data_IF_406626355869
#
_entry.id   IF_406626355869
#
_cell.length_a   1.000
_cell.length_b   1.000
_cell.length_c   1.000
_cell.angle_alpha   90.00
_cell.angle_beta   90.00
_cell.angle_gamma   90.00
#
_symmetry.space_group_name_H-M   'P 1'
#
loop_
_entity.id
_entity.type
_entity.pdbx_description
1 polymer ?
#
# COMPACT_ATOMS: atom_id res chain seq x y z
N UNK A 1 -19.31 4.32 31.18
CA UNK A 1 -19.94 5.51 30.80
C UNK A 1 -19.30 6.28 29.32
N UNK A 2 -18.68 5.29 28.11
CA UNK A 2 -17.77 6.05 26.98
C UNK A 2 -17.93 7.61 26.67
N UNK A 3 -17.13 8.67 26.97
CA UNK A 3 -17.32 9.90 27.00
C UNK A 3 -16.94 10.06 25.07
N UNK A 4 -18.05 10.58 25.01
CA UNK A 4 -17.76 10.93 23.07
C UNK A 4 -16.34 11.97 23.06
N UNK A 5 -15.79 12.03 22.24
CA UNK A 5 -14.74 12.65 22.33
C UNK A 5 -15.16 14.19 21.71
N UNK A 6 -14.51 15.31 22.36
CA UNK A 6 -14.85 16.52 22.48
C UNK A 6 -14.95 16.94 21.32
N UNK A 7 -15.88 18.28 20.62
CA UNK A 7 -16.05 18.20 19.24
C UNK A 7 -14.79 19.17 18.75
N UNK A 8 -14.47 18.71 17.43
CA UNK A 8 -12.76 19.43 17.15
C UNK A 8 -13.02 21.03 17.00
N UNK A 9 -12.10 21.55 17.49
CA UNK A 9 -12.04 22.77 17.41
C UNK A 9 -11.91 23.61 15.88
N UNK A 10 -12.59 24.83 15.47
CA UNK A 10 -12.78 25.44 14.16
C UNK A 10 -11.60 25.19 13.63
N UNK A 11 -10.06 25.12 13.98
CA UNK A 11 -8.71 24.95 13.42
C UNK A 11 -8.98 23.80 12.81
N UNK A 12 -9.09 22.49 13.59
CA UNK A 12 -8.93 21.91 13.28
C UNK A 12 -10.14 20.86 12.32
N UNK A 13 -11.17 21.31 12.53
CA UNK A 13 -12.20 21.14 11.18
C UNK A 13 -11.76 21.46 10.12
N UNK A 14 -11.35 22.94 10.35
CA UNK A 14 -10.73 23.67 8.45
C UNK A 14 -9.10 22.92 8.08
N UNK A 15 -8.44 22.38 8.90
CA UNK A 15 -7.53 21.53 8.30
C UNK A 15 -7.41 20.08 8.30
N UNK A 16 -8.82 19.54 8.61
CA UNK A 16 -9.41 18.14 7.81
C UNK A 16 -10.13 18.64 6.63
N UNK A 17 -10.93 19.76 6.53
CA UNK A 17 -11.63 19.85 5.11
C UNK A 17 -10.77 19.88 4.24
N UNK A 18 -9.73 20.56 4.29
CA UNK A 18 -8.11 20.83 3.45
C UNK A 18 -7.53 19.98 2.98
N UNK A 19 -7.39 19.03 4.11
CA UNK A 19 -7.03 17.42 3.75
C UNK A 19 -7.78 16.78 2.90
N UNK A 20 -8.92 16.96 3.13
CA UNK A 20 -10.25 15.78 2.47
C UNK A 20 -9.80 16.35 1.10
N UNK A 21 -9.73 17.66 0.89
CA UNK A 21 -9.55 17.99 -0.20
C UNK A 21 -8.52 18.08 -1.55
N UNK A 22 -7.41 17.78 -0.43
CA UNK A 22 -6.25 17.80 -1.52
C UNK A 22 -5.98 16.23 -1.63
N UNK A 23 -6.47 15.14 -0.47
CA UNK A 23 -6.79 13.85 -0.97
C UNK A 23 -7.57 13.65 -2.10
N UNK A 24 -8.61 13.67 -2.09
CA UNK A 24 -9.62 13.90 -3.15
C UNK A 24 -9.27 14.22 -4.34
N UNK A 25 -8.62 15.48 -4.60
CA UNK A 25 -8.10 16.29 -5.97
C UNK A 25 -6.75 15.08 -6.39
N UNK A 26 -5.52 14.98 -5.52
CA UNK A 26 -4.72 13.77 -5.86
C UNK A 26 -4.77 12.65 -6.64
N UNK A 27 -6.02 12.26 -5.23
CA UNK A 27 -6.64 10.16 -6.12
C UNK A 27 -7.23 10.70 -7.24
N UNK A 28 -8.18 11.49 -7.82
CA UNK A 28 -8.80 11.74 -8.66
C UNK A 28 -7.69 11.97 -9.84
N UNK A 29 -6.60 13.18 -10.04
CA UNK A 29 -5.75 13.29 -11.07
C UNK A 29 -4.69 12.41 -11.63
N UNK A 30 -4.09 11.59 -9.97
CA UNK A 30 -3.24 10.24 -10.72
C UNK A 30 -4.38 9.27 -10.62
N UNK A 31 -5.12 8.86 -10.32
CA UNK A 31 -5.96 7.69 -10.78
C UNK A 31 -6.71 7.85 -12.40
N UNK A 32 -6.52 9.17 -12.62
CA UNK A 32 -6.63 9.57 -14.60
C UNK A 32 -5.45 9.69 -15.68
N UNK A 33 -4.50 10.18 -14.55
CA UNK A 33 -3.75 10.88 -15.42
C UNK A 33 -1.83 10.14 -15.30
N UNK A 34 -2.06 9.06 -13.77
CA UNK A 34 -0.36 8.79 -13.35
C UNK A 34 0.24 9.81 -12.75
N UNK A 35 1.07 9.29 -12.08
CA UNK A 35 1.95 10.47 -11.31
C UNK A 35 2.61 11.48 -12.06
N UNK A 36 3.07 10.56 -13.08
CA UNK A 36 4.29 11.18 -14.09
C UNK A 36 3.69 12.21 -14.54
N UNK A 37 2.74 12.19 -14.93
CA UNK A 37 1.73 13.30 -15.82
C UNK A 37 0.90 14.13 -14.89
N UNK A 38 0.95 14.29 -13.93
CA UNK A 38 0.57 15.41 -12.68
C UNK A 38 1.28 16.10 -12.03
N UNK A 39 1.38 17.58 -11.83
CA UNK A 39 2.16 18.46 -11.21
C UNK A 39 1.27 18.44 -10.10
N UNK A 40 2.13 18.82 -8.75
CA UNK A 40 1.59 19.89 -7.79
C UNK A 40 0.66 20.94 -7.98
N UNK A 41 0.60 21.49 -8.58
CA UNK A 41 -0.12 23.11 -9.01
C UNK A 41 -1.29 22.47 -9.79
N UNK A 42 -1.47 21.51 -10.45
CA UNK A 42 -2.93 21.12 -10.63
C UNK A 42 -3.39 20.68 -9.84
N UNK A 43 -2.98 19.53 -9.02
CA UNK A 43 -3.50 19.14 -7.57
C UNK A 43 -4.07 20.25 -6.36
N UNK A 44 -3.15 21.70 -6.46
CA UNK A 44 -3.18 22.74 -5.76
C UNK A 44 -4.57 23.67 -6.71
N UNK A 45 -4.59 23.72 -7.43
CA UNK A 45 -5.60 24.28 -8.24
C UNK A 45 -6.96 23.33 -8.39
N UNK A 46 -7.06 22.34 -8.26
CA UNK A 46 -8.05 21.25 -8.23
C UNK A 46 -8.30 21.47 -6.74
N UNK A 47 -7.70 21.48 -5.74
CA UNK A 47 -8.26 21.24 -4.19
C UNK A 47 -8.51 22.66 -3.62
N UNK A 48 -8.26 23.78 -4.74
CA UNK A 48 -8.68 25.41 -4.11
C UNK A 48 -7.59 25.72 -3.23
N UNK A 49 -6.38 25.96 -3.51
CA UNK A 49 -5.35 25.96 -2.44
C UNK A 49 -4.14 26.29 -3.23
N UNK A 50 -3.50 27.11 -2.41
CA UNK A 50 -1.83 27.60 -2.93
C UNK A 50 -0.83 26.18 -2.55
N UNK A 51 -0.14 26.07 -3.68
CA UNK A 51 1.33 24.98 -3.74
C UNK A 51 1.72 25.19 -2.29
N UNK A 52 2.33 26.31 -1.92
CA UNK A 52 2.53 26.40 -0.64
C UNK A 52 1.50 25.51 0.63
N UNK A 53 0.69 25.64 0.48
CA UNK A 53 -0.59 24.91 1.52
C UNK A 53 -0.42 23.72 1.47
N UNK A 54 -0.62 23.01 0.33
CA UNK A 54 0.11 21.60 -0.45
C UNK A 54 1.15 21.24 0.42
N UNK A 55 2.00 22.05 0.30
CA UNK A 55 3.40 21.46 0.89
C UNK A 55 3.25 21.30 2.50
N UNK A 56 2.44 21.74 3.12
CA UNK A 56 2.72 21.70 4.80
C UNK A 56 1.64 20.28 5.06
N UNK A 57 1.23 19.72 4.00
CA UNK A 57 0.26 18.43 4.16
C UNK A 57 1.47 16.95 3.31
N UNK A 58 1.80 17.23 2.32
CA UNK A 58 2.79 16.67 1.87
C UNK A 58 4.42 17.25 1.06
N UNK A 59 5.51 17.34 1.71
CA UNK A 59 6.23 17.56 1.46
C UNK A 59 7.34 17.29 -0.54
N UNK A 60 6.58 16.18 -0.94
CA UNK A 60 7.40 15.95 -2.21
C UNK A 60 5.86 15.37 -3.24
N UNK A 61 6.36 15.34 -4.04
CA UNK A 61 5.04 14.34 -5.03
C UNK A 61 5.06 12.67 -4.61
N UNK A 62 6.37 12.41 -4.53
CA UNK A 62 6.13 11.26 -3.81
C UNK A 62 5.19 10.64 -2.72
N UNK A 63 5.39 12.14 -1.59
CA UNK A 63 5.36 11.91 -0.15
C UNK A 63 3.66 12.13 -0.19
N UNK A 64 3.21 12.57 -1.25
CA UNK A 64 1.56 13.60 -1.65
C UNK A 64 1.15 12.22 -1.82
N UNK A 65 1.84 11.25 -3.05
CA UNK A 65 1.12 9.99 -3.18
C UNK A 65 1.06 8.93 -2.73
N UNK A 66 1.95 8.69 -1.51
CA UNK A 66 2.07 8.04 -0.18
C UNK A 66 0.77 8.15 0.49
N UNK A 67 0.38 9.63 0.80
CA UNK A 67 -0.99 9.79 1.17
C UNK A 67 -1.99 9.88 1.05
N UNK A 68 -2.25 9.28 -0.42
CA UNK A 68 -4.00 8.85 -1.06
C UNK A 68 -3.57 7.97 -1.31
N UNK A 69 -2.46 6.82 -1.49
CA UNK A 69 -2.49 5.28 -1.57
C UNK A 69 -2.41 4.44 -0.14
N UNK A 70 -1.46 5.12 0.76
CA UNK A 70 -1.85 4.60 2.05
C UNK A 70 -3.17 3.67 2.50
N UNK A 71 -4.35 4.50 2.33
CA UNK A 71 -5.38 3.80 2.51
C UNK A 71 -5.87 3.23 1.94
N UNK A 72 -5.43 3.25 0.48
CA UNK A 72 -5.81 1.83 -0.36
C UNK A 72 -5.43 0.39 -0.51
N UNK A 73 -4.35 0.84 0.31
CA UNK A 73 -3.29 -0.74 0.25
C UNK A 73 -3.80 -1.26 1.86
N UNK A 74 -4.01 -0.67 2.63
CA UNK A 74 -4.70 -0.62 3.92
C UNK A 74 -6.00 -1.51 3.89
N UNK A 75 -6.81 -0.79 3.46
CA UNK A 75 -8.17 -1.40 2.69
C UNK A 75 -7.44 -2.69 1.61
N UNK A 76 -6.85 -3.05 1.32
CA UNK A 76 -6.44 -4.51 0.48
C UNK A 76 -5.91 -5.06 1.41
N UNK A 77 -5.29 -4.90 2.21
CA UNK A 77 -4.73 -5.70 3.48
C UNK A 77 -5.80 -6.34 4.03
N UNK A 78 -6.67 -5.97 4.43
CA UNK A 78 -8.03 -5.65 5.62
C UNK A 78 -8.87 -7.11 4.47
N UNK A 79 -8.94 -6.60 3.03
CA UNK A 79 -9.85 -7.70 2.10
C UNK A 79 -8.90 -9.08 2.19
N UNK A 80 -7.09 -8.86 1.78
CA UNK A 80 -6.63 -10.36 1.77
C UNK A 80 -6.51 -10.72 3.27
N UNK A 81 -6.99 -9.86 4.62
CA UNK A 81 -6.76 -11.03 5.65
C UNK A 81 -8.02 -11.56 5.49
N UNK A 82 -9.53 -10.99 5.27
CA UNK A 82 -10.79 -11.71 5.54
C UNK A 82 -10.39 -12.95 3.93
N UNK A 83 -9.79 -12.92 2.57
CA UNK A 83 -10.10 -13.84 1.75
C UNK A 83 -9.16 -15.13 2.30
N UNK A 84 -7.97 -15.14 3.11
CA UNK A 84 -7.13 -15.86 3.71
C UNK A 84 -7.36 -16.96 4.79
N UNK A 85 -8.27 -16.36 5.40
CA UNK A 85 -9.13 -16.94 6.34
C UNK A 85 -9.80 -18.20 5.20
N UNK A 86 -10.65 -17.66 4.40
CA UNK A 86 -11.32 -18.89 3.72
C UNK A 86 -10.38 -20.02 3.35
N UNK A 87 -9.09 -19.91 3.24
CA UNK A 87 -8.24 -20.87 2.26
C UNK A 87 -7.46 -21.69 3.51
N UNK A 88 -7.48 -22.71 2.91
CA UNK A 88 -7.02 -24.08 3.69
C UNK A 88 -5.50 -24.86 3.71
N UNK A 89 -4.85 -24.50 2.24
CA UNK A 89 -3.39 -24.30 2.18
C UNK A 89 -2.86 -23.05 2.56
N UNK A 90 -1.36 -23.29 3.17
CA UNK A 90 -0.93 -22.62 3.42
C UNK A 90 -0.55 -21.20 2.24
N UNK A 91 -0.06 -21.95 1.07
CA UNK A 91 -0.02 -21.45 -0.26
C UNK A 91 -1.30 -20.39 -0.82
N UNK A 92 -2.14 -21.11 -0.47
CA UNK A 92 -3.16 -20.52 -1.07
C UNK A 92 -3.96 -19.28 0.13
N UNK A 93 -3.92 -19.21 0.91
CA UNK A 93 -3.78 -18.36 1.54
C UNK A 93 -3.14 -17.34 1.94
N UNK A 94 -1.92 -17.52 1.39
CA UNK A 94 -1.10 -16.31 1.56
C UNK A 94 -1.33 -16.01 0.00
N UNK A 95 -1.25 -16.84 -0.80
CA UNK A 95 -2.00 -15.85 -2.11
C UNK A 95 -3.64 -14.67 -2.25
N UNK A 96 -4.24 -15.63 -1.49
CA UNK A 96 -5.20 -14.94 -0.97
C UNK A 96 -4.96 -13.15 -0.24
N UNK A 97 -4.21 -13.47 0.28
CA UNK A 97 -4.39 -12.37 1.20
C UNK A 97 -3.59 -11.24 0.65
N UNK A 98 -2.19 -11.74 -0.29
CA UNK A 98 -1.54 -10.57 -1.47
C UNK A 98 -2.00 -10.44 -2.42
N UNK A 99 -3.29 -10.82 -3.17
CA UNK A 99 -3.55 -10.60 -4.39
C UNK A 99 -4.75 -9.04 -4.21
N UNK A 100 -5.33 -8.47 -3.38
CA UNK A 100 -6.26 -7.45 -3.46
C UNK A 100 -4.65 -6.03 -3.59
N UNK A 101 -3.47 -6.51 -2.38
CA UNK A 101 -2.64 -5.64 -2.76
C UNK A 101 -2.25 -5.36 -4.13
N UNK A 102 -1.93 -6.58 -5.21
CA UNK A 102 -1.15 -6.54 -6.15
C UNK A 102 -2.38 -5.75 -7.26
N UNK A 103 -3.57 -6.29 -6.75
CA UNK A 103 -4.76 -5.58 -7.75
C UNK A 103 -4.48 -3.87 -7.55
N UNK A 104 -4.76 -3.35 -6.14
CA UNK A 104 -4.41 -2.28 -5.80
C UNK A 104 -3.28 -1.73 -6.24
N UNK A 105 -2.36 -2.14 -6.76
CA UNK A 105 -0.96 -1.94 -7.23
C UNK A 105 -1.10 -1.61 -8.68
N UNK A 106 -2.15 -2.56 -9.26
CA UNK A 106 -2.07 -2.31 -10.18
C UNK A 106 -3.68 -1.56 -11.10
N UNK A 107 -4.15 -1.01 -10.01
CA UNK A 107 -5.20 -0.33 -10.65
C UNK A 107 -4.61 1.50 -11.75
N UNK A 108 -3.28 1.59 -11.40
CA UNK A 108 -2.31 2.24 -12.40
C UNK A 108 -0.81 2.28 -12.28
N UNK A 109 -0.34 1.30 -12.91
CA UNK A 109 1.03 0.89 -12.71
C UNK A 109 2.52 1.82 -12.85
N UNK A 110 2.02 3.05 -13.10
CA UNK A 110 3.28 3.84 -12.76
C UNK A 110 3.27 4.81 -11.27
N UNK A 111 1.82 4.93 -10.91
CA UNK A 111 1.83 5.10 -9.53
C UNK A 111 2.00 3.87 -8.65
N UNK A 112 1.29 2.80 -9.26
CA UNK A 112 2.30 1.22 -8.41
C UNK A 112 3.53 1.44 -7.89
N UNK A 113 4.39 1.58 -9.37
CA UNK A 113 5.93 1.60 -9.40
C UNK A 113 6.59 2.62 -8.47
N UNK A 114 5.68 3.65 -8.78
CA UNK A 114 6.43 5.30 -7.94
C UNK A 114 6.52 5.35 -6.24
N UNK A 115 5.16 4.26 -5.93
CA UNK A 115 4.50 4.07 -4.78
C UNK A 115 5.54 2.87 -3.86
N UNK A 116 6.14 1.94 -4.65
CA UNK A 116 6.94 1.03 -4.18
C UNK A 116 8.79 1.67 -4.18
N UNK A 117 9.08 2.48 -5.30
CA UNK A 117 9.95 3.57 -5.12
C UNK A 117 10.38 4.46 -3.75
N UNK A 118 9.47 4.90 -3.74
CA UNK A 118 9.27 6.03 -2.47
C UNK A 118 9.62 5.15 -1.04
N UNK A 119 9.09 4.09 -1.41
CA UNK A 119 9.22 2.86 -0.17
C UNK A 119 10.77 2.45 0.27
N UNK A 120 11.27 2.31 -0.91
CA UNK A 120 12.70 1.79 -1.09
C UNK A 120 13.68 3.16 -0.98
N UNK A 121 13.68 3.85 -1.36
CA UNK A 121 14.44 5.26 -1.59
C UNK A 121 13.90 6.57 -0.71
N UNK A 122 12.57 6.38 -0.32
CA UNK A 122 12.26 7.49 -0.11
C UNK A 122 12.80 7.90 1.51
N UNK A 123 12.45 8.80 1.96
CA UNK A 123 12.50 10.14 3.16
C UNK A 123 11.62 9.04 4.63
N UNK A 124 12.80 8.26 5.08
CA UNK A 124 12.12 7.69 6.76
C UNK A 124 11.12 8.29 7.60
N UNK A 125 11.76 9.78 7.41
CA UNK A 125 11.18 10.71 8.80
C UNK A 125 9.78 11.54 8.22
N UNK A 126 9.36 11.04 7.00
CA UNK A 126 8.43 11.31 6.25
C UNK A 126 7.03 10.70 6.66
N UNK A 127 5.89 11.43 7.39
CA UNK A 127 4.75 10.44 8.19
C UNK A 127 4.11 9.88 6.84
N UNK A 128 3.98 9.82 5.98
CA UNK A 128 3.21 8.81 5.11
C UNK A 128 3.89 7.97 4.30
N UNK A 129 5.41 8.12 4.26
CA UNK A 129 6.43 6.94 4.09
C UNK A 129 6.56 5.73 5.56
N UNK A 130 6.23 7.00 6.43
CA UNK A 130 6.47 5.75 8.00
C UNK A 130 5.29 4.99 8.18
N UNK A 131 3.88 5.26 7.33
CA UNK A 131 2.49 5.25 7.37
C UNK A 131 2.74 3.26 6.18
N UNK A 132 3.41 4.12 5.12
CA UNK A 132 3.42 3.07 4.00
C UNK A 132 4.42 1.65 4.77
N UNK A 133 5.55 1.98 5.48
CA UNK A 133 6.36 0.90 5.87
C UNK A 133 5.84 0.07 7.25
N UNK A 134 4.54 0.47 7.72
CA UNK A 134 3.76 0.52 8.59
C UNK A 134 3.03 -0.74 8.13
N UNK A 135 2.44 -0.45 6.90
CA UNK A 135 1.17 -1.19 6.38
C UNK A 135 2.71 -2.39 6.02
N UNK A 136 3.46 -1.99 4.71
CA UNK A 136 4.11 -3.71 4.68
C UNK A 136 4.33 -4.48 5.62
N UNK A 137 4.63 -4.12 7.15
CA UNK A 137 5.23 -4.86 8.38
C UNK A 137 3.90 -5.45 8.64
N UNK A 138 2.68 -4.84 8.39
CA UNK A 138 0.99 -5.57 9.03
C UNK A 138 1.40 -6.68 7.74
N UNK A 139 1.28 -6.52 6.58
CA UNK A 139 1.54 -7.18 5.73
C UNK A 139 2.51 -9.03 6.08
N UNK A 140 3.84 -8.88 6.23
CA UNK A 140 4.72 -9.76 6.70
C UNK A 140 4.21 -10.25 7.93
N UNK A 141 3.75 -9.80 8.85
CA UNK A 141 2.70 -10.23 10.35
C UNK A 141 1.91 -10.80 9.61
N UNK A 142 0.84 -10.51 9.14
CA UNK A 142 -0.10 -11.33 8.55
C UNK A 142 0.04 -12.43 7.59
N UNK A 143 1.20 -12.76 6.89
CA UNK A 143 1.70 -13.59 6.12
C UNK A 143 1.97 -14.67 6.60
N UNK A 144 2.98 -14.20 7.85
CA UNK A 144 3.82 -15.02 8.92
C UNK A 144 3.03 -15.62 9.85
N UNK A 145 1.64 -15.13 10.46
CA UNK A 145 0.51 -15.40 10.98
C UNK A 145 0.35 -16.80 10.44
N UNK A 146 -0.21 -16.63 9.02
CA UNK A 146 -0.93 -17.79 8.03
C UNK A 146 0.20 -19.15 7.72
N UNK A 147 1.46 -18.73 7.67
CA UNK A 147 2.40 -19.50 7.41
C UNK A 147 2.27 -20.59 8.66
N UNK A 148 2.85 -19.74 9.94
CA UNK A 148 3.06 -20.04 11.44
C UNK A 148 1.61 -21.46 11.46
N UNK A 149 0.49 -21.12 11.27
CA UNK A 149 -0.62 -21.86 11.40
C UNK A 149 -0.78 -22.79 10.71
N UNK A 150 -0.98 -22.25 9.59
CA UNK A 150 -0.99 -23.37 7.84
C UNK A 150 0.27 -24.66 7.95
N UNK A 151 1.32 -24.43 8.39
CA UNK A 151 2.40 -25.33 8.06
C UNK A 151 3.02 -25.84 9.40
N UNK A 152 2.76 -25.43 10.80
CA UNK A 152 3.32 -25.49 12.18
C UNK A 152 4.52 -25.33 11.68
N UNK A 153 5.19 -24.12 11.11
CA UNK A 153 6.41 -23.62 11.38
C UNK A 153 6.74 -22.38 12.28
N UNK A 154 7.84 -22.82 13.06
CA UNK A 154 8.58 -22.16 14.31
C UNK A 154 8.41 -20.82 13.95
N UNK A 155 7.95 -19.50 14.50
CA UNK A 155 7.45 -18.74 14.56
C UNK A 155 8.42 -17.43 13.94
N UNK A 156 9.84 -17.56 14.13
CA UNK A 156 11.16 -16.92 13.88
C UNK A 156 11.12 -17.28 12.17
N UNK A 157 10.88 -18.86 11.85
CA UNK A 157 11.43 -19.37 10.58
C UNK A 157 10.00 -18.69 9.40
N UNK A 158 8.45 -18.78 9.65
CA UNK A 158 7.66 -17.90 9.35
C UNK A 158 7.38 -16.50 9.10
N UNK A 159 8.07 -15.75 10.22
CA UNK A 159 8.86 -14.31 10.00
C UNK A 159 9.69 -13.81 8.74
N UNK A 160 11.17 -14.71 9.30
CA UNK A 160 11.68 -14.85 7.72
C UNK A 160 11.40 -14.97 6.68
N UNK A 161 10.33 -16.10 6.26
CA UNK A 161 10.15 -16.18 5.29
C UNK A 161 8.94 -15.48 4.53
N UNK A 162 8.04 -14.82 5.33
CA UNK A 162 7.86 -13.67 5.36
C UNK A 162 7.47 -12.59 4.88
N UNK A 163 9.12 -12.24 5.10
CA UNK A 163 10.22 -11.00 4.55
C UNK A 163 10.65 -11.48 2.77
N UNK A 164 11.11 -13.35 3.23
CA UNK A 164 11.12 -13.23 1.75
C UNK A 164 10.02 -13.37 0.46
N UNK A 165 8.62 -13.44 0.98
CA UNK A 165 7.51 -13.25 -0.04
C UNK A 165 7.73 -12.13 -0.01
N UNK A 166 7.55 -10.68 0.73
CA UNK A 166 7.82 -9.87 0.79
C UNK A 166 8.70 -9.05 -0.43
N UNK A 167 10.18 -9.52 -0.16
CA UNK A 167 11.05 -9.09 -1.47
C UNK A 167 10.30 -9.69 -2.38
N UNK A 168 9.69 -11.31 -2.68
CA UNK A 168 9.29 -11.37 -3.93
C UNK A 168 8.26 -10.35 -4.22
N UNK A 169 6.80 -10.29 -3.94
CA UNK A 169 6.11 -9.18 -4.07
C UNK A 169 6.76 -7.66 -4.40
N UNK A 170 7.51 -6.97 -3.77
CA UNK A 170 8.24 -5.75 -4.37
C UNK A 170 9.06 -5.94 -5.37
N UNK A 171 9.82 -7.15 -5.69
CA UNK A 171 10.60 -7.29 -6.89
C UNK A 171 9.53 -7.23 -8.21
N UNK A 172 8.59 -8.38 -8.05
CA UNK A 172 7.57 -8.56 -9.01
C UNK A 172 6.85 -7.57 -9.33
N UNK A 173 6.18 -6.58 -8.50
CA UNK A 173 5.93 -5.25 -8.35
C UNK A 173 6.20 -4.66 -9.26
N UNK A 174 7.72 -4.11 -8.99
CA UNK A 174 8.39 -3.05 -9.39
C UNK A 174 9.76 -2.72 -10.35
N UNK A 175 9.43 -4.28 -11.23
CA UNK A 175 10.33 -4.33 -11.98
C UNK A 175 9.59 -4.62 -13.40
N UNK A 176 10.35 -3.65 -14.53
CA UNK A 176 9.99 -3.41 -15.83
C UNK A 176 9.69 -4.67 -16.65
N UNK A 177 9.97 -6.18 -15.97
CA UNK A 177 9.96 -7.15 -16.93
C UNK A 177 8.27 -7.36 -16.57
N UNK A 178 7.65 -7.09 -15.50
CA UNK A 178 6.50 -7.21 -14.93
C UNK A 178 5.42 -6.00 -15.81
N UNK A 179 5.63 -5.30 -16.32
CA UNK A 179 5.42 -3.98 -16.54
C UNK A 179 3.79 -3.84 -17.06
N UNK A 180 4.02 -4.84 -18.01
CA UNK A 180 2.56 -5.03 -19.28
C UNK A 180 1.55 -6.31 -18.25
N UNK A 181 2.04 -6.63 -17.82
CA UNK A 181 1.27 -7.68 -16.83
C UNK A 181 0.22 -7.59 -16.43
N UNK A 182 -1.33 -8.28 -16.13
CA UNK A 182 -2.51 -7.55 -15.88
C UNK A 182 -2.25 -8.57 -13.97
N UNK A 183 -3.07 -7.90 -13.36
CA UNK A 183 -3.36 -8.58 -11.61
C UNK A 183 -3.00 -10.11 -11.85
N UNK A 184 -3.55 -10.72 -12.92
CA UNK A 184 -3.40 -12.32 -12.43
C UNK A 184 -2.27 -12.96 -13.14
N UNK A 185 -1.45 -12.65 -14.35
CA UNK A 185 -0.15 -12.68 -14.47
C UNK A 185 0.79 -12.41 -13.33
N UNK A 186 0.53 -11.47 -12.93
CA UNK A 186 1.71 -11.10 -11.83
C UNK A 186 1.47 -11.75 -10.51
N UNK A 187 0.20 -12.02 -10.16
CA UNK A 187 -0.32 -13.27 -8.90
C UNK A 187 0.24 -14.20 -8.99
N UNK A 188 0.22 -14.89 -10.73
CA UNK A 188 0.75 -16.13 -10.72
C UNK A 188 1.57 -16.43 -10.65
N UNK A 189 2.76 -15.35 -10.91
CA UNK A 189 4.15 -15.30 -11.21
C UNK A 189 4.59 -15.37 -9.46
N UNK A 190 3.89 -14.64 -8.26
CA UNK A 190 4.17 -14.54 -7.36
C UNK A 190 4.01 -16.28 -6.58
N UNK A 191 2.95 -16.58 -6.82
CA UNK A 191 2.33 -17.82 -6.64
C UNK A 191 3.34 -18.95 -7.26
N UNK A 192 3.92 -18.86 -7.94
CA UNK A 192 5.09 -19.59 -8.53
C UNK A 192 6.10 -19.90 -7.65
N UNK A 193 6.50 -18.45 -7.28
CA UNK A 193 8.13 -18.31 -6.56
C UNK A 193 7.44 -18.98 -5.15
N UNK A 194 6.60 -18.41 -4.25
CA UNK A 194 5.76 -18.69 -3.29
C UNK A 194 6.04 -20.15 -2.96
N UNK A 195 5.78 -21.06 -4.20
CA UNK A 195 5.37 -22.35 -3.94
C UNK A 195 6.51 -23.11 -3.94
N UNK A 196 7.88 -22.37 -4.61
CA UNK A 196 8.84 -22.75 -4.94
C UNK A 196 9.94 -23.06 -3.58
N UNK A 197 9.58 -22.14 -2.39
CA UNK A 197 10.14 -21.81 -1.22
C UNK A 197 9.42 -22.42 -0.30
N UNK A 198 8.06 -22.46 0.00
CA UNK A 198 7.47 -23.05 0.72
C UNK A 198 8.18 -24.69 1.20
N UNK A 199 7.75 -24.87 2.45
CA UNK A 199 8.32 -26.63 3.17
C UNK A 199 7.19 -27.38 2.50
N UNK A 200 7.59 -28.50 2.06
CA UNK A 200 7.01 -30.01 1.61
C UNK A 200 6.04 -30.34 2.46
#
# INVERSE_FOLDING_TARGET
>A
MSVAPPPLGRRERNKQAKLERITAAASALFAEHGVDDVTTQQIADAADIGTGTLFLYAKTKGELLLLVQNAHYATALERGRAAAAEKSTALDAVVALVAPIVACNRVHVDNGRTYLREMAFGNPTEPHHAEALAIVAQTEDATADVLAQRTGLARTEAVTLAHVISAILFLTMASSEYVDCDVEGIVAAVRAQIAAILPR
#
